data_IF_992269408447
#
_entry.id   IF_992269408447
#
_cell.length_a   1.000
_cell.length_b   1.000
_cell.length_c   1.000
_cell.angle_alpha   90.00
_cell.angle_beta   90.00
_cell.angle_gamma   90.00
#
_symmetry.space_group_name_H-M   'P 1'
#
loop_
_entity.id
_entity.type
_entity.pdbx_description
1 polymer ?
#
# COMPACT_ATOMS: atom_id res chain seq x y z
N UNK A 1 10.00 -7.70 16.52
CA UNK A 1 8.72 -7.71 17.04
C UNK A 1 8.15 -5.86 17.34
N UNK A 2 6.73 -5.71 18.26
CA UNK A 2 6.63 -4.28 18.35
C UNK A 2 7.49 -3.27 19.17
N UNK A 3 8.12 -3.53 19.94
CA UNK A 3 8.88 -3.18 21.24
C UNK A 3 10.36 -2.73 20.75
N UNK A 4 11.03 -3.77 19.59
CA UNK A 4 11.69 -3.31 19.31
C UNK A 4 12.07 -2.70 18.01
N UNK A 5 10.96 -2.40 17.22
CA UNK A 5 10.67 -1.54 16.23
C UNK A 5 10.71 0.13 16.48
N UNK A 6 9.68 0.38 18.02
CA UNK A 6 9.93 1.37 18.69
C UNK A 6 10.92 1.77 19.38
N UNK A 7 11.51 0.91 19.92
CA UNK A 7 12.79 1.47 20.51
C UNK A 7 14.20 1.97 19.31
N UNK A 8 13.77 1.61 18.48
CA UNK A 8 14.66 1.83 16.79
C UNK A 8 14.46 3.16 15.94
N UNK A 9 12.54 3.29 16.26
CA UNK A 9 12.03 4.51 15.63
C UNK A 9 13.14 5.55 16.80
N UNK A 10 12.22 5.16 18.16
CA UNK A 10 13.34 6.31 19.43
C UNK A 10 14.76 6.74 19.10
N UNK A 11 15.68 5.82 18.92
CA UNK A 11 16.58 5.60 18.41
C UNK A 11 17.36 6.59 17.36
N UNK A 12 16.58 6.55 16.40
CA UNK A 12 16.62 7.16 14.91
C UNK A 12 16.49 8.67 15.04
N UNK A 13 15.21 8.64 15.88
CA UNK A 13 14.97 10.09 15.87
C UNK A 13 15.23 11.29 16.90
N UNK A 14 15.67 10.75 17.98
CA UNK A 14 17.20 11.37 18.79
C UNK A 14 18.05 12.07 18.25
N UNK A 15 18.42 10.98 16.84
CA UNK A 15 19.53 11.42 16.45
C UNK A 15 19.38 12.28 15.15
N UNK A 16 18.50 11.89 14.45
CA UNK A 16 17.78 12.72 13.66
C UNK A 16 17.34 14.04 14.01
N UNK A 17 16.89 14.75 15.16
CA UNK A 17 16.33 15.95 15.77
C UNK A 17 17.32 16.50 15.80
N UNK A 18 18.36 15.95 16.94
CA UNK A 18 19.89 16.48 16.82
C UNK A 18 20.60 17.10 15.87
N UNK A 19 20.59 16.36 14.56
CA UNK A 19 21.24 16.44 13.40
C UNK A 19 20.48 18.13 12.75
N UNK A 20 19.10 18.00 12.81
CA UNK A 20 17.91 18.83 12.60
C UNK A 20 18.85 20.16 13.21
N UNK A 21 17.99 20.10 14.54
CA UNK A 21 18.85 21.39 15.03
C UNK A 21 20.04 22.20 14.97
N UNK A 22 21.29 21.19 14.22
CA UNK A 22 22.36 21.76 14.02
C UNK A 22 22.53 22.07 12.82
N UNK A 23 21.62 21.61 11.61
CA UNK A 23 21.69 21.92 10.39
C UNK A 23 20.70 21.88 9.64
N UNK A 24 19.45 22.46 10.13
CA UNK A 24 18.62 22.74 9.57
C UNK A 24 17.72 21.73 8.69
N UNK A 25 17.70 20.56 9.01
CA UNK A 25 17.88 19.39 8.27
C UNK A 25 17.93 17.98 8.80
N UNK A 26 16.69 17.26 8.31
CA UNK A 26 17.26 15.93 8.81
C UNK A 26 18.10 14.68 7.74
N UNK A 27 18.89 13.69 8.66
CA UNK A 27 19.97 13.06 7.88
C UNK A 27 19.61 11.35 7.75
N UNK A 28 18.37 11.61 8.96
CA UNK A 28 17.84 9.55 8.65
C UNK A 28 16.63 9.68 9.31
N UNK A 29 15.47 8.94 8.74
CA UNK A 29 14.58 8.74 8.86
C UNK A 29 14.36 7.17 9.04
N UNK A 30 13.38 7.12 10.43
CA UNK A 30 12.72 5.91 10.47
C UNK A 30 11.74 5.07 8.96
N UNK A 31 11.90 3.96 8.65
CA UNK A 31 10.99 3.56 7.46
C UNK A 31 9.85 3.58 7.51
N UNK A 32 8.90 3.48 6.76
CA UNK A 32 7.43 3.46 6.90
C UNK A 32 6.95 2.05 7.64
N UNK A 33 7.80 1.05 7.30
CA UNK A 33 7.76 -0.06 7.96
C UNK A 33 7.85 -0.78 9.39
N UNK A 34 8.91 0.51 9.64
CA UNK A 34 8.67 0.68 11.40
C UNK A 34 7.97 1.31 11.82
N UNK A 35 6.97 2.31 11.84
CA UNK A 35 5.75 2.68 12.43
C UNK A 35 4.41 1.73 12.34
N UNK A 36 4.88 1.11 10.99
CA UNK A 36 3.53 0.01 10.74
C UNK A 36 4.01 -1.02 12.24
N UNK A 37 5.43 -1.39 12.41
CA UNK A 37 5.19 -2.30 12.87
C UNK A 37 5.47 -2.45 14.56
N UNK A 38 5.30 -0.73 15.19
CA UNK A 38 5.52 -0.38 16.15
C UNK A 38 3.97 0.39 16.69
N UNK A 39 2.95 -0.09 15.68
CA UNK A 39 1.83 0.41 15.72
C UNK A 39 1.62 1.61 16.55
N UNK A 40 2.40 2.94 15.45
CA UNK A 40 2.78 3.83 15.76
C UNK A 40 2.02 4.52 14.15
N UNK A 41 1.39 6.17 14.66
CA UNK A 41 1.18 6.75 13.34
C UNK A 41 2.26 7.00 12.77
N UNK A 42 1.86 7.33 11.44
CA UNK A 42 3.26 7.68 10.26
C UNK A 42 3.30 9.50 10.77
N UNK A 43 4.40 10.35 10.67
CA UNK A 43 4.46 11.55 10.96
C UNK A 43 3.64 11.46 9.91
N UNK A 44 3.17 13.50 9.84
CA UNK A 44 2.54 14.10 8.95
C UNK A 44 4.11 14.39 7.85
N UNK A 45 3.60 14.72 6.08
CA UNK A 45 4.08 15.55 5.52
C UNK A 45 5.47 16.33 5.57
N UNK A 46 5.33 16.89 6.23
CA UNK A 46 6.72 17.91 6.66
C UNK A 46 7.51 17.48 7.19
N UNK A 47 7.75 16.25 7.90
CA UNK A 47 8.71 15.27 8.70
C UNK A 47 9.67 15.04 7.37
N UNK A 48 9.08 14.51 6.16
CA UNK A 48 10.13 13.61 5.37
C UNK A 48 10.46 14.79 4.84
N UNK A 49 10.27 16.13 4.72
CA UNK A 49 10.79 17.36 3.84
C UNK A 49 10.74 17.21 2.12
N UNK A 50 11.45 17.09 1.61
CA UNK A 50 11.81 16.56 -0.28
C UNK A 50 11.47 14.89 -0.52
N UNK A 51 11.04 14.22 0.83
CA UNK A 51 10.67 12.91 0.41
C UNK A 51 11.89 11.99 -0.65
N UNK A 52 13.16 12.64 -0.54
CA UNK A 52 14.42 11.81 -0.68
C UNK A 52 14.88 10.52 -0.59
N UNK A 53 14.04 9.78 0.70
CA UNK A 53 14.21 8.52 0.83
C UNK A 53 13.28 7.68 0.35
N UNK A 54 12.36 7.79 -0.55
CA UNK A 54 11.63 7.09 -0.84
C UNK A 54 11.49 5.62 -1.52
N UNK A 55 12.75 5.07 -2.13
CA UNK A 55 13.19 4.21 -2.87
C UNK A 55 13.02 3.36 -1.45
N UNK A 56 13.53 4.04 -0.18
CA UNK A 56 14.18 3.16 1.11
C UNK A 56 12.90 3.15 2.01
N UNK A 57 11.56 2.76 1.18
CA UNK A 57 10.56 2.75 2.56
C UNK A 57 10.24 4.09 3.01
N UNK A 58 10.46 5.13 2.94
CA UNK A 58 10.45 6.64 3.96
C UNK A 58 9.40 7.36 3.46
N UNK A 59 8.35 7.91 3.72
CA UNK A 59 6.91 8.60 3.52
C UNK A 59 6.61 7.98 2.48
N UNK A 60 6.89 6.64 1.80
CA UNK A 60 5.84 6.30 0.62
C UNK A 60 4.09 6.35 1.10
N UNK A 61 4.20 5.28 1.99
CA UNK A 61 2.74 5.31 2.50
C UNK A 61 1.94 6.81 2.88
N UNK A 62 2.75 7.58 3.56
CA UNK A 62 1.95 9.53 3.66
C UNK A 62 1.48 10.24 2.60
N UNK A 63 2.64 10.01 1.54
CA UNK A 63 2.76 10.15 0.39
C UNK A 63 1.40 9.69 -0.91
N UNK A 64 1.24 8.35 -0.47
CA UNK A 64 0.06 7.82 -1.34
C UNK A 64 -1.05 8.28 -0.60
N UNK A 65 -1.01 8.15 0.67
CA UNK A 65 -2.40 9.04 1.35
C UNK A 65 -2.76 10.36 0.93
N UNK A 66 -1.70 11.22 0.77
CA UNK A 66 -1.93 12.97 0.64
C UNK A 66 -2.75 12.62 -0.99
N UNK A 67 -1.65 11.81 -1.82
CA UNK A 67 -1.89 12.31 -3.18
C UNK A 67 -3.49 12.21 -3.88
N UNK A 68 -3.86 10.96 -2.86
CA UNK A 68 -4.93 10.20 -3.14
C UNK A 68 -5.82 11.08 -2.82
N UNK A 69 -5.66 11.94 -1.16
CA UNK A 69 -7.03 12.54 -0.77
C UNK A 69 -6.90 14.03 -1.46
N UNK A 70 -6.02 14.35 -2.60
CA UNK A 70 -5.91 15.51 -2.82
C UNK A 70 -6.81 15.28 -4.60
N UNK A 71 -5.99 14.06 -5.26
CA UNK A 71 -7.11 13.50 -6.25
C UNK A 71 -8.48 13.26 -5.20
N UNK A 72 -9.02 12.73 -4.70
CA UNK A 72 -10.47 12.63 -3.93
C UNK A 72 -10.85 14.14 -4.15
N UNK A 73 -10.17 14.74 -3.49
CA UNK A 73 -10.94 16.60 -3.32
C UNK A 73 -11.55 17.00 -4.53
N UNK A 74 -11.07 16.59 -5.61
CA UNK A 74 -11.78 16.55 -6.98
C UNK A 74 -12.99 15.58 -7.55
N UNK A 75 -12.87 14.38 -6.87
CA UNK A 75 -13.82 13.41 -7.25
C UNK A 75 -15.44 13.97 -7.46
N UNK A 76 -16.04 14.05 -8.34
CA UNK A 76 -17.39 14.18 -8.37
C UNK A 76 -18.12 13.14 -7.55
N UNK A 77 -19.34 13.43 -6.69
CA UNK A 77 -20.06 12.67 -5.68
C UNK A 77 -20.88 11.63 -6.57
N UNK A 78 -21.23 12.13 -8.03
CA UNK A 78 -21.91 11.06 -8.89
C UNK A 78 -20.80 10.69 -9.79
N UNK A 79 -21.12 9.52 -10.08
CA UNK A 79 -20.63 8.67 -11.25
C UNK A 79 -20.90 6.84 -11.48
N UNK A 80 -20.40 6.15 -12.38
CA UNK A 80 -20.98 4.97 -12.82
C UNK A 80 -20.65 4.15 -11.24
N UNK A 81 -21.60 3.03 -10.79
CA UNK A 81 -21.35 2.46 -10.03
C UNK A 81 -19.91 1.41 -10.55
N UNK A 82 -19.10 0.87 -9.48
CA UNK A 82 -17.90 0.32 -9.22
C UNK A 82 -17.87 -0.99 -8.58
N UNK A 83 -17.77 -2.20 -8.47
CA UNK A 83 -17.10 -2.80 -6.92
C UNK A 83 -15.67 -3.76 -7.54
N UNK A 84 -14.80 -3.50 -6.77
CA UNK A 84 -13.44 -3.67 -7.31
C UNK A 84 -12.86 -5.16 -6.15
N UNK A 85 -12.28 -5.15 -5.97
CA UNK A 85 -11.14 -5.92 -4.94
C UNK A 85 -9.52 -5.58 -4.86
N UNK A 86 -9.17 -4.90 -4.24
CA UNK A 86 -7.97 -4.58 -3.99
C UNK A 86 -7.06 -5.59 -3.25
N UNK A 87 -6.33 -6.18 -3.73
CA UNK A 87 -5.37 -7.26 -3.32
C UNK A 87 -3.98 -6.68 -2.52
N UNK A 88 -3.33 -6.69 -1.65
CA UNK A 88 -2.05 -6.04 -1.06
C UNK A 88 -1.94 -6.96 0.28
N UNK A 89 -0.56 -6.57 0.92
CA UNK A 89 0.10 -7.18 2.10
C UNK A 89 -0.62 -6.92 2.97
N UNK A 90 0.16 -7.35 4.11
CA UNK A 90 -0.85 -7.12 5.48
C UNK A 90 -0.70 -5.82 6.46
N UNK A 91 0.54 -5.51 5.90
CA UNK A 91 0.82 -4.28 6.37
C UNK A 91 0.18 -2.86 5.98
N UNK A 92 0.29 -2.93 4.36
CA UNK A 92 -0.90 -1.92 4.03
C UNK A 92 -2.16 -1.97 3.89
N UNK A 93 -2.79 -3.22 4.08
CA UNK A 93 -4.36 -3.65 4.55
C UNK A 93 -5.05 -2.10 5.26
N UNK A 94 -4.09 -1.55 6.80
CA UNK A 94 -5.21 -1.10 7.71
C UNK A 94 -5.38 0.32 6.99
N UNK A 95 -4.49 0.94 6.35
CA UNK A 95 -4.14 2.18 5.72
C UNK A 95 -4.95 2.34 4.27
N UNK A 96 -5.03 1.20 3.52
CA UNK A 96 -5.79 1.09 2.11
C UNK A 96 -7.57 1.66 2.64
N UNK A 97 -7.86 0.12 3.72
CA UNK A 97 -9.18 0.26 3.80
C UNK A 97 -9.67 1.96 4.20
N UNK A 98 -8.81 2.53 5.38
CA UNK A 98 -8.92 4.14 5.43
C UNK A 98 -9.19 4.77 4.26
N UNK A 99 -8.80 4.63 3.03
CA UNK A 99 -8.84 5.38 2.11
C UNK A 99 -9.71 5.16 1.39
N UNK A 100 -9.89 3.82 1.28
CA UNK A 100 -11.37 3.28 0.73
C UNK A 100 -12.32 3.60 0.90
N UNK A 101 -12.48 3.77 2.62
CA UNK A 101 -13.51 4.25 3.30
C UNK A 101 -13.67 5.51 2.93
N UNK A 102 -12.74 6.41 3.02
CA UNK A 102 -12.67 8.22 3.03
C UNK A 102 -13.33 7.99 1.29
N UNK A 103 -12.99 7.29 0.15
CA UNK A 103 -13.36 7.36 -1.20
C UNK A 103 -15.60 7.12 -0.88
N UNK A 104 -15.68 6.06 -0.38
CA UNK A 104 -16.73 5.55 -0.18
C UNK A 104 -17.54 6.49 0.69
N UNK A 105 -17.16 7.11 1.40
CA UNK A 105 -18.07 8.37 2.21
C UNK A 105 -18.54 9.36 0.94
N UNK A 106 -17.52 9.83 0.12
CA UNK A 106 -18.13 10.49 -0.84
C UNK A 106 -18.61 9.82 -2.45
N UNK A 107 -18.57 9.13 -2.70
CA UNK A 107 -19.27 8.53 -3.91
C UNK A 107 -19.13 6.94 -3.39
N UNK A 108 -20.77 6.83 -2.85
CA UNK A 108 -21.63 5.59 -2.30
C UNK A 108 -21.76 4.60 -3.66
N UNK A 109 -21.52 4.69 -4.74
CA UNK A 109 -21.84 3.75 -5.66
C UNK A 109 -20.02 3.12 -6.06
N UNK A 110 -19.14 3.23 -5.35
CA UNK A 110 -18.15 2.98 -5.61
C UNK A 110 -17.68 1.88 -4.42
N UNK A 111 -17.32 0.53 -4.44
CA UNK A 111 -17.60 -0.60 -3.71
C UNK A 111 -15.94 -0.70 -3.87
N UNK A 112 -15.09 -0.93 -2.87
CA UNK A 112 -13.98 -1.80 -2.77
C UNK A 112 -13.48 -2.45 -1.55
N UNK A 113 -13.39 -3.98 -1.91
CA UNK A 113 -12.76 -4.85 -0.71
C UNK A 113 -11.28 -5.27 -0.22
N UNK A 114 -10.84 -4.41 0.32
CA UNK A 114 -9.73 -5.06 0.56
C UNK A 114 -8.99 -6.53 1.26
N UNK A 115 -7.97 -7.04 0.34
CA UNK A 115 -7.99 -8.25 0.86
C UNK A 115 -6.46 -8.45 1.01
N UNK A 116 -6.24 -8.68 2.44
CA UNK A 116 -4.81 -8.58 2.34
C UNK A 116 -4.42 -9.60 2.73
N UNK A 117 -3.20 -10.14 2.26
CA UNK A 117 -2.75 -10.93 1.49
C UNK A 117 -1.51 -11.67 2.50
N UNK A 118 -1.84 -13.07 3.30
CA UNK A 118 -0.55 -13.14 4.44
C UNK A 118 0.47 -14.08 3.39
N UNK A 119 1.59 -13.97 4.16
CA UNK A 119 3.22 -14.44 3.55
C UNK A 119 3.09 -15.49 3.91
N UNK A 120 3.01 -16.70 3.30
CA UNK A 120 3.08 -17.95 3.93
C UNK A 120 4.37 -18.64 3.40
N UNK A 121 4.91 -17.80 2.49
CA UNK A 121 6.68 -18.54 1.77
C UNK A 121 7.25 -18.23 1.85
N UNK A 122 7.65 -17.24 2.20
CA UNK A 122 8.88 -15.98 3.53
C UNK A 122 8.50 -16.04 5.02
N UNK A 123 7.09 -16.66 5.02
CA UNK A 123 7.07 -16.79 6.94
C UNK A 123 5.51 -15.14 7.33
N UNK A 124 5.22 -15.38 7.91
CA UNK A 124 4.06 -14.72 8.50
C UNK A 124 4.67 -13.44 8.67
N UNK A 125 6.04 -12.96 9.44
CA UNK A 125 6.65 -12.17 9.37
C UNK A 125 6.63 -10.97 8.69
N UNK A 126 6.61 -11.66 7.36
CA UNK A 126 6.92 -10.42 6.19
C UNK A 126 5.27 -10.02 5.49
N UNK A 127 5.42 -8.95 6.06
CA UNK A 127 4.07 -8.49 5.67
C UNK A 127 3.87 -7.25 4.50
N UNK A 128 4.80 -7.06 3.46
CA UNK A 128 4.84 -6.11 2.79
C UNK A 128 4.15 -6.49 1.28
N UNK A 129 3.87 -5.57 0.55
CA UNK A 129 3.37 -6.15 -0.67
C UNK A 129 4.11 -6.97 -1.64
N UNK A 130 5.52 -6.06 -1.51
CA UNK A 130 6.41 -6.81 -2.72
C UNK A 130 7.22 -7.70 -2.43
N UNK A 131 6.49 -8.65 -1.23
CA UNK A 131 6.54 -9.87 -1.04
C UNK A 131 5.97 -10.96 -1.15
N UNK A 132 4.71 -10.33 -1.09
CA UNK A 132 3.37 -11.39 -1.72
C UNK A 132 3.69 -12.61 -2.89
N UNK A 133 3.88 -13.52 -2.97
CA UNK A 133 4.02 -14.38 -3.99
C UNK A 133 2.48 -14.92 -4.45
N UNK A 134 2.90 -15.39 -5.93
CA UNK A 134 1.37 -15.94 -6.41
C UNK A 134 0.30 -16.48 -6.17
N UNK A 135 1.50 -17.27 -5.24
CA UNK A 135 0.67 -18.40 -4.47
C UNK A 135 -0.03 -18.59 -3.71
N UNK A 136 0.32 -17.23 -2.58
CA UNK A 136 -0.26 -17.11 -1.01
C UNK A 136 -1.47 -15.79 -2.17
N UNK A 137 -1.22 -15.40 -3.27
CA UNK A 137 -2.28 -14.30 -3.52
C UNK A 137 -3.02 -15.31 -4.35
N UNK A 138 -3.29 -16.43 -4.43
CA UNK A 138 -4.34 -17.12 -5.51
C UNK A 138 -5.35 -17.57 -4.34
N UNK A 139 -4.32 -18.60 -3.19
CA UNK A 139 -4.95 -19.25 -1.72
C UNK A 139 -5.75 -17.74 -0.82
N UNK A 140 -5.56 -16.73 -0.95
CA UNK A 140 -6.37 -15.98 -0.65
C UNK A 140 -7.33 -15.53 -1.36
N UNK A 141 -7.56 -15.50 -2.38
CA UNK A 141 -8.71 -14.98 -3.83
C UNK A 141 -9.51 -16.41 -3.56
N UNK A 142 -9.03 -17.20 -3.60
CA UNK A 142 -10.23 -18.66 -3.38
C UNK A 142 -11.34 -18.46 -2.59
N UNK A 143 -12.43 -18.50 -3.21
CA UNK A 143 -13.39 -18.27 -3.26
C UNK A 143 -14.85 -17.33 -3.09
N UNK A 144 -13.59 -15.89 -3.22
CA UNK A 144 -14.06 -15.03 -2.93
C UNK A 144 -14.74 -14.24 -4.26
N UNK A 145 -15.48 -13.09 -3.88
CA UNK A 145 -16.24 -12.39 -4.97
C UNK A 145 -15.54 -11.06 -5.04
N UNK A 146 -14.67 -10.90 -6.12
CA UNK A 146 -13.82 -9.99 -6.57
C UNK A 146 -14.45 -9.11 -7.46
N UNK A 147 -15.45 -8.91 -7.31
CA UNK A 147 -16.27 -7.53 -8.38
C UNK A 147 -16.05 -7.74 -9.56
N UNK A 148 -15.79 -6.43 -10.11
CA UNK A 148 -15.83 -6.31 -11.73
C UNK A 148 -14.49 -6.43 -11.85
N UNK A 149 -13.41 -6.16 -11.28
CA UNK A 149 -12.17 -6.13 -11.23
C UNK A 149 -11.36 -6.55 -10.09
N UNK A 150 -9.45 -7.18 -10.51
CA UNK A 150 -8.60 -7.11 -8.90
C UNK A 150 -7.88 -5.78 -9.45
N UNK A 151 -7.75 -5.53 -8.18
CA UNK A 151 -6.64 -4.70 -8.63
C UNK A 151 -5.12 -4.88 -7.64
N UNK A 152 -4.34 -4.89 -8.16
CA UNK A 152 -2.89 -5.26 -7.36
C UNK A 152 -1.60 -4.28 -7.67
N UNK A 153 -0.91 -3.88 -6.46
CA UNK A 153 0.15 -3.12 -6.79
C UNK A 153 1.16 -3.40 -7.57
N UNK A 154 2.22 -2.52 -8.48
CA UNK A 154 3.03 -3.13 -9.36
C UNK A 154 4.44 -3.80 -8.56
N UNK A 155 4.48 -3.21 -7.39
CA UNK A 155 5.11 -4.05 -6.78
C UNK A 155 5.48 -5.05 -5.93
N UNK A 156 4.27 -5.73 -6.16
CA UNK A 156 4.28 -7.52 -6.36
C UNK A 156 4.79 -7.92 -7.49
N UNK A 157 4.81 -7.60 -8.51
CA UNK A 157 5.47 -8.28 -9.52
C UNK A 157 6.64 -8.03 -9.69
N UNK A 158 7.75 -8.91 -10.30
CA UNK A 158 9.11 -8.77 -10.85
C UNK A 158 9.22 -7.46 -11.80
N UNK A 159 10.24 -6.86 -11.98
CA UNK A 159 10.79 -5.98 -12.72
C UNK A 159 9.90 -5.93 -14.50
N UNK A 160 9.94 -7.24 -14.66
CA UNK A 160 9.31 -7.12 -15.98
C UNK A 160 8.10 -7.00 -15.97
N UNK A 161 7.04 -7.23 -15.00
CA UNK A 161 5.74 -7.04 -14.67
C UNK A 161 4.76 -8.06 -15.08
N UNK A 162 5.38 -9.24 -15.94
CA UNK A 162 4.94 -10.51 -15.88
C UNK A 162 4.71 -11.00 -15.04
N UNK A 163 5.07 -11.51 -13.92
CA UNK A 163 5.38 -12.85 -12.53
C UNK A 163 5.68 -12.21 -11.67
N UNK A 164 5.24 -12.57 -10.52
CA UNK A 164 5.67 -13.00 -8.99
C UNK A 164 6.82 -13.44 -8.86
N UNK A 165 7.31 -13.10 -7.59
CA UNK A 165 8.43 -13.70 -6.63
C UNK A 165 8.82 -15.50 -6.87
N UNK A 166 7.77 -16.13 -7.01
CA UNK A 166 7.38 -17.36 -6.98
C UNK A 166 7.24 -18.31 -8.39
N UNK A 167 7.75 -17.63 -9.25
CA UNK A 167 7.55 -17.93 -10.71
C UNK A 167 6.03 -17.78 -11.06
N UNK A 168 4.75 -17.70 -10.54
CA UNK A 168 3.67 -17.77 -10.95
C UNK A 168 3.17 -16.66 -11.83
N UNK A 169 2.85 -16.55 -12.77
CA UNK A 169 2.81 -15.40 -14.20
C UNK A 169 1.94 -14.40 -13.52
N UNK A 170 1.57 -13.63 -14.52
CA UNK A 170 0.62 -13.03 -13.97
C UNK A 170 -0.72 -12.98 -14.99
N UNK A 171 -0.52 -14.09 -16.14
CA UNK A 171 -1.34 -14.58 -16.95
C UNK A 171 -2.36 -15.57 -16.50
N UNK A 172 -1.87 -16.30 -15.54
CA UNK A 172 -2.10 -17.56 -14.92
C UNK A 172 -2.73 -17.03 -13.62
N UNK A 173 -2.62 -16.24 -12.96
CA UNK A 173 -3.52 -15.61 -12.09
C UNK A 173 -5.38 -14.93 -12.79
N UNK A 174 -4.46 -14.34 -13.61
CA UNK A 174 -5.62 -13.28 -14.54
C UNK A 174 -6.55 -15.12 -15.21
N UNK A 175 -6.43 -15.96 -15.49
CA UNK A 175 -7.22 -16.91 -16.07
C UNK A 175 -7.46 -17.66 -14.16
N UNK A 176 -6.88 -18.06 -13.46
CA UNK A 176 -7.22 -18.12 -12.00
C UNK A 176 -8.88 -17.19 -11.31
N UNK A 177 -7.96 -15.60 -11.52
CA UNK A 177 -9.29 -15.26 -11.08
C UNK A 177 -10.63 -14.59 -11.79
N UNK A 178 -11.09 -14.93 -12.72
CA UNK A 178 -11.77 -15.14 -13.43
C UNK A 178 -12.72 -13.77 -13.65
N UNK A 179 -12.09 -12.56 -13.31
CA UNK A 179 -12.13 -10.83 -13.18
C UNK A 179 -10.64 -10.45 -14.16
N UNK A 180 -10.99 -8.92 -14.90
CA UNK A 180 -9.94 -8.28 -15.18
C UNK A 180 -8.99 -8.23 -14.00
N UNK A 181 -7.23 -8.02 -14.35
CA UNK A 181 -6.63 -8.08 -13.46
C UNK A 181 -6.05 -6.69 -13.82
N UNK A 182 -6.07 -5.61 -13.03
CA UNK A 182 -5.41 -4.14 -13.26
C UNK A 182 -4.32 -4.01 -12.44
N UNK A 183 -3.38 -3.53 -12.77
CA UNK A 183 -2.11 -3.04 -12.24
C UNK A 183 -2.06 -1.39 -11.84
N UNK A 184 -1.58 -1.51 -10.67
CA UNK A 184 -2.03 -0.15 -10.05
C UNK A 184 -0.35 0.26 -9.53
N UNK A 185 0.49 1.66 -9.99
CA UNK A 185 0.97 1.83 -9.37
C UNK A 185 1.47 2.53 -7.91
N UNK A 186 2.44 2.54 -7.32
CA UNK A 186 2.35 3.53 -6.13
C UNK A 186 2.36 5.03 -5.85
N UNK A 187 1.03 5.39 -6.57
CA UNK A 187 0.34 6.52 -6.67
C UNK A 187 -0.84 7.22 -6.01
N UNK A 188 -1.23 7.68 -5.47
CA UNK A 188 -2.36 8.12 -4.66
C UNK A 188 -3.78 8.12 -5.80
N UNK A 189 -3.22 8.74 -6.69
CA UNK A 189 -4.03 9.70 -7.80
C UNK A 189 -4.24 8.44 -8.71
N UNK A 190 -3.34 7.35 -9.09
CA UNK A 190 -3.19 6.45 -9.95
C UNK A 190 -4.26 5.22 -8.94
N UNK A 191 -4.37 5.19 -7.90
CA UNK A 191 -5.20 3.95 -6.94
C UNK A 191 -6.63 4.95 -7.32
N UNK A 192 -7.11 6.21 -6.92
CA UNK A 192 -7.87 6.62 -6.83
C UNK A 192 -8.76 6.27 -8.49
N UNK A 193 -7.62 6.38 -9.85
CA UNK A 193 -8.10 6.39 -11.24
C UNK A 193 -8.29 4.86 -11.49
N UNK A 194 -7.59 3.69 -10.56
CA UNK A 194 -7.98 2.29 -11.01
C UNK A 194 -8.92 2.32 -10.06
N UNK A 195 -9.38 2.56 -8.75
CA UNK A 195 -10.60 2.19 -7.86
C UNK A 195 -11.69 2.70 -8.59
N UNK A 196 -11.92 4.03 -9.52
CA UNK A 196 -13.00 4.73 -10.59
C UNK A 196 -13.73 4.22 -11.18
N UNK A 197 -12.33 3.16 -12.32
CA UNK A 197 -12.13 2.66 -13.70
C UNK A 197 -12.75 3.78 -14.58
#
# INVERSE_FOLDING_TARGET
>A
DKAAAGETIDRIERFSEAFLEAHGTRLAYPSDELFLKAERPLPEEEYYEDFSQLENGVGVVPLLMEEFRAALADLPESGQARRVSLATGTAAAPFLRQLVKELQTKRKSLECTVIPVENRFFGESINVAGLVTGRDLLAALEGRDLGEALLLPSVMLRHEQDRFLDDVTLEELRQKAGVPVEICEIDGAQLLAALKG
#
